data_IF_554283318189
#
_entry.id   IF_554283318189
#
_cell.length_a   1.000
_cell.length_b   1.000
_cell.length_c   1.000
_cell.angle_alpha   90.00
_cell.angle_beta   90.00
_cell.angle_gamma   90.00
#
_symmetry.space_group_name_H-M   'P 1'
#
loop_
_entity.id
_entity.type
_entity.pdbx_description
1 polymer ?
#
# COMPACT_ATOMS: atom_id res chain seq x y z
N UNK A 1 0.16 -30.10 36.08
CA UNK A 1 -0.72 -29.69 35.04
C UNK A 1 0.05 -28.30 34.69
N UNK A 2 1.08 -28.29 34.23
CA UNK A 2 1.79 -26.87 33.29
C UNK A 2 1.36 -26.84 31.64
N UNK A 3 0.47 -25.49 31.56
CA UNK A 3 0.00 -25.24 30.19
C UNK A 3 0.91 -24.77 29.36
N UNK A 4 1.56 -25.37 28.41
CA UNK A 4 2.02 -25.05 27.58
C UNK A 4 1.32 -24.73 26.73
N UNK A 5 1.23 -23.28 26.46
CA UNK A 5 0.75 -22.26 25.41
C UNK A 5 1.55 -22.13 24.55
N UNK A 6 1.20 -22.82 23.08
CA UNK A 6 1.95 -22.38 21.69
C UNK A 6 1.84 -21.27 21.55
N UNK A 7 2.63 -20.30 21.87
CA UNK A 7 3.21 -19.25 21.56
C UNK A 7 3.16 -19.44 19.97
N UNK A 8 2.18 -18.93 18.91
CA UNK A 8 2.11 -18.96 17.16
C UNK A 8 3.31 -17.85 17.37
N UNK A 9 4.09 -18.15 15.66
CA UNK A 9 5.33 -17.23 15.81
C UNK A 9 4.88 -15.64 15.56
N UNK A 10 5.67 -15.20 16.64
CA UNK A 10 6.03 -13.69 16.82
C UNK A 10 5.75 -13.13 15.08
N UNK A 11 5.08 -12.10 14.94
CA UNK A 11 5.22 -11.53 13.37
C UNK A 11 6.22 -11.11 13.78
N UNK A 12 7.35 -11.25 13.19
CA UNK A 12 8.31 -10.47 12.32
C UNK A 12 8.10 -9.02 11.93
N UNK A 13 8.17 -7.99 12.22
CA UNK A 13 8.10 -6.81 11.40
C UNK A 13 7.14 -5.33 12.24
N UNK A 14 8.07 -4.32 12.58
CA UNK A 14 7.57 -3.69 13.32
C UNK A 14 6.92 -2.32 11.99
N UNK A 15 5.96 -2.94 11.03
CA UNK A 15 5.44 -2.02 10.21
C UNK A 15 3.95 -2.64 9.46
N UNK A 16 3.18 -2.63 10.57
CA UNK A 16 1.88 -3.12 9.92
C UNK A 16 1.49 -2.14 9.02
N UNK A 17 0.87 -2.58 8.09
CA UNK A 17 -0.06 -0.99 7.07
C UNK A 17 -1.20 -1.70 7.74
N UNK A 18 -1.60 -0.77 8.79
CA UNK A 18 -2.49 -1.07 9.62
C UNK A 18 -4.21 -0.24 9.18
N UNK A 19 -3.94 0.46 8.56
CA UNK A 19 -4.88 1.93 7.81
C UNK A 19 -5.43 1.54 6.43
N UNK A 20 -6.55 0.62 6.19
CA UNK A 20 -7.50 0.74 5.03
C UNK A 20 -7.86 1.96 4.25
N UNK A 21 -7.27 2.42 2.60
CA UNK A 21 -7.86 3.30 2.20
C UNK A 21 -8.76 2.24 1.36
N UNK A 22 -10.13 2.94 1.11
CA UNK A 22 -11.21 2.02 -0.21
C UNK A 22 -11.51 4.37 -0.66
N UNK A 23 -11.56 3.60 -1.65
CA UNK A 23 -10.90 4.59 -3.03
C UNK A 23 -12.13 4.11 -4.01
N UNK A 24 -13.17 4.95 -4.36
CA UNK A 24 -13.83 4.89 -5.22
C UNK A 24 -13.28 5.36 -6.76
N UNK A 25 -13.48 4.45 -7.65
CA UNK A 25 -12.87 4.99 -9.70
C UNK A 25 -13.86 4.30 -10.25
N UNK A 26 -14.26 5.37 -11.39
CA UNK A 26 -13.94 4.88 -12.91
C UNK A 26 -13.48 3.78 -13.38
N UNK A 27 -13.83 3.13 -13.86
CA UNK A 27 -13.49 2.16 -14.57
C UNK A 27 -12.32 2.41 -15.23
N UNK A 28 -12.29 4.05 -15.79
CA UNK A 28 -10.99 4.56 -16.65
C UNK A 28 -9.84 4.90 -15.76
N UNK A 29 -10.56 5.32 -14.48
CA UNK A 29 -9.37 5.79 -13.73
C UNK A 29 -8.72 4.32 -13.04
N UNK A 30 -9.16 3.44 -13.09
CA UNK A 30 -8.88 1.86 -12.35
C UNK A 30 -7.86 1.02 -13.32
N UNK A 31 -8.12 1.61 -14.97
CA UNK A 31 -7.62 0.84 -15.78
C UNK A 31 -6.41 1.90 -15.83
N UNK A 32 -6.16 2.80 -15.67
CA UNK A 32 -5.08 3.89 -15.83
C UNK A 32 -4.16 3.89 -14.75
N UNK A 33 -4.63 3.52 -13.15
CA UNK A 33 -3.77 3.00 -12.21
C UNK A 33 -3.30 1.62 -12.26
N UNK A 34 -3.82 0.56 -13.25
CA UNK A 34 -3.52 -0.60 -13.42
C UNK A 34 -2.46 -0.82 -14.79
N UNK A 35 -2.64 -0.18 -15.28
CA UNK A 35 -1.64 -0.12 -16.73
C UNK A 35 0.12 0.77 -15.72
N UNK A 36 -0.22 1.72 -15.35
CA UNK A 36 0.92 2.52 -14.48
C UNK A 36 1.49 1.38 -13.59
N UNK A 37 0.38 0.84 -12.44
CA UNK A 37 1.11 -0.48 -12.02
C UNK A 37 1.94 -1.16 -12.95
N UNK A 38 1.36 -1.88 -14.01
CA UNK A 38 2.21 -2.69 -14.84
C UNK A 38 3.14 -2.58 -14.75
N UNK A 39 3.52 -1.39 -15.42
CA UNK A 39 4.42 -0.22 -16.13
C UNK A 39 5.87 -0.31 -15.42
N UNK A 40 5.32 0.34 -13.84
CA UNK A 40 6.21 0.14 -12.86
C UNK A 40 6.60 -1.41 -11.80
N UNK A 41 6.07 -2.12 -12.20
CA UNK A 41 6.09 -3.45 -11.61
C UNK A 41 6.43 -3.33 -9.88
N UNK A 42 4.61 -2.32 -9.97
CA UNK A 42 4.36 -2.38 -8.63
C UNK A 42 2.96 -2.99 -8.33
N UNK A 43 2.91 -3.35 -6.84
CA UNK A 43 1.46 -2.94 -6.90
C UNK A 43 0.65 -1.84 -6.84
N UNK A 44 -0.75 -2.02 -6.85
CA UNK A 44 -1.69 -0.80 -7.27
C UNK A 44 -1.69 0.09 -5.57
N UNK A 45 -0.99 -0.36 -4.74
CA UNK A 45 -1.45 0.09 -3.91
C UNK A 45 0.02 0.87 -3.75
N UNK A 46 1.22 0.47 -4.05
CA UNK A 46 2.45 1.06 -4.16
C UNK A 46 2.68 2.03 -5.11
N UNK A 47 1.87 1.92 -6.00
CA UNK A 47 1.62 2.85 -7.16
C UNK A 47 1.18 3.75 -6.88
N UNK A 48 -0.05 3.58 -5.98
CA UNK A 48 -0.65 5.09 -5.32
C UNK A 48 0.01 5.51 -4.28
N UNK A 49 0.95 4.85 -3.51
CA UNK A 49 1.57 5.95 -2.65
C UNK A 49 2.68 7.02 -3.22
N UNK A 50 3.62 5.73 -4.35
CA UNK A 50 4.37 6.47 -5.13
C UNK A 50 3.68 7.65 -5.85
N UNK A 51 2.66 7.98 -6.13
CA UNK A 51 2.02 9.15 -7.08
C UNK A 51 1.84 10.29 -5.79
N UNK A 52 1.32 9.95 -4.79
CA UNK A 52 1.09 10.55 -4.06
C UNK A 52 2.44 11.61 -3.36
N UNK A 53 3.20 10.50 -3.10
CA UNK A 53 4.71 11.00 -2.66
C UNK A 53 5.62 12.24 -3.76
N UNK A 54 5.06 11.70 -4.97
CA UNK A 54 5.41 12.40 -6.42
C UNK A 54 4.61 13.74 -6.30
N UNK A 55 3.14 13.65 -5.99
CA UNK A 55 2.72 15.33 -5.98
C UNK A 55 3.05 16.19 -4.63
N UNK A 56 3.21 15.56 -3.93
CA UNK A 56 3.61 16.36 -2.45
C UNK A 56 5.53 17.30 -3.30
N UNK A 57 5.61 16.15 -3.57
CA UNK A 57 7.07 16.46 -3.83
C UNK A 57 7.10 17.70 -5.15
N UNK A 58 6.37 17.71 -5.57
CA UNK A 58 5.84 18.89 -6.85
C UNK A 58 5.34 20.00 -6.18
N UNK A 59 4.59 20.22 -5.31
CA UNK A 59 3.98 21.08 -4.31
C UNK A 59 4.74 21.51 -3.37
N UNK A 60 5.83 21.19 -2.69
CA UNK A 60 6.77 21.17 -1.72
C UNK A 60 7.72 22.35 -2.41
N UNK A 61 7.79 22.26 -4.06
CA UNK A 61 8.77 22.82 -4.45
C UNK A 61 8.57 24.02 -5.14
N UNK A 62 7.12 24.38 -4.90
CA UNK A 62 6.02 25.53 -5.39
C UNK A 62 5.83 26.20 -4.21
#
# INVERSE_FOLDING_TARGET
MTELRKVGRPTKGSTKREKRLTIRLTDEEFDKVEAVSVKAGLSKTETIIEAVELLETELNKK
#
